data_IF_207285072283
#
_entry.id   IF_207285072283
#
_cell.length_a   1.000
_cell.length_b   1.000
_cell.length_c   1.000
_cell.angle_alpha   90.00
_cell.angle_beta   90.00
_cell.angle_gamma   90.00
#
_symmetry.space_group_name_H-M   'P 1'
#
loop_
_entity.id
_entity.type
_entity.pdbx_description
1 polymer ?
#
# COMPACT_ATOMS: atom_id res chain seq x y z
N UNK A 1 14.93 31.83 31.47
CA UNK A 1 14.49 30.58 31.01
C UNK A 1 13.59 30.22 30.98
N UNK A 2 12.98 29.76 29.96
CA UNK A 2 11.65 29.67 28.95
C UNK A 2 10.68 28.50 28.83
N UNK A 3 9.31 28.38 28.92
CA UNK A 3 8.54 27.51 28.99
C UNK A 3 9.13 26.34 28.35
N UNK A 4 9.02 26.51 26.98
CA UNK A 4 9.45 25.63 26.27
C UNK A 4 10.66 24.35 27.10
N UNK A 5 11.69 25.26 27.62
CA UNK A 5 13.02 24.79 28.13
C UNK A 5 12.79 23.79 29.22
N UNK A 6 11.75 24.14 29.85
CA UNK A 6 11.41 23.31 31.33
C UNK A 6 10.13 22.12 30.71
N UNK A 7 9.69 22.03 29.90
CA UNK A 7 9.04 21.22 29.49
C UNK A 7 10.05 19.84 28.70
N UNK A 8 10.86 20.61 27.96
CA UNK A 8 11.82 19.32 27.55
C UNK A 8 12.46 18.76 28.78
N UNK A 9 13.17 19.60 29.37
CA UNK A 9 13.62 18.81 30.81
C UNK A 9 12.73 18.08 31.64
N UNK A 10 11.62 17.65 30.94
CA UNK A 10 10.76 16.81 31.68
C UNK A 10 10.33 17.30 33.13
N UNK A 11 9.25 18.28 33.49
CA UNK A 11 9.13 19.06 34.71
C UNK A 11 7.67 19.37 34.55
N UNK A 12 7.23 18.44 35.43
CA UNK A 12 5.51 18.19 35.90
C UNK A 12 5.05 19.44 36.28
N UNK A 13 4.39 19.83 35.17
CA UNK A 13 3.35 20.84 35.34
C UNK A 13 2.12 20.71 35.59
N UNK A 14 1.03 21.95 35.93
CA UNK A 14 -0.40 21.55 36.15
C UNK A 14 -1.26 22.73 35.62
N UNK A 15 -1.99 22.62 34.84
CA UNK A 15 -2.49 23.49 33.81
C UNK A 15 -3.88 23.46 34.59
N UNK A 16 -4.75 24.50 34.95
CA UNK A 16 -6.16 24.72 34.42
C UNK A 16 -6.64 25.00 33.06
N UNK A 17 -7.15 24.39 32.88
CA UNK A 17 -8.16 24.23 31.47
C UNK A 17 -9.13 24.56 31.40
N UNK A 18 -9.79 25.28 30.19
CA UNK A 18 -11.71 25.28 30.15
C UNK A 18 -11.87 23.55 29.37
N UNK A 19 -13.67 23.19 29.85
CA UNK A 19 -13.91 22.18 29.01
C UNK A 19 -13.71 22.80 27.61
N UNK A 20 -14.50 23.07 26.80
CA UNK A 20 -13.50 23.82 25.98
C UNK A 20 -12.28 23.63 25.01
N UNK A 21 -11.28 24.17 25.95
CA UNK A 21 -9.89 23.95 25.36
C UNK A 21 -9.91 22.73 25.49
N UNK A 22 -10.25 21.53 26.10
CA UNK A 22 -10.07 20.28 26.42
C UNK A 22 -10.80 19.12 24.49
N UNK A 23 -11.99 19.98 24.31
CA UNK A 23 -13.20 19.64 23.29
C UNK A 23 -11.81 19.82 22.00
N UNK A 24 -11.69 21.20 22.08
CA UNK A 24 -10.70 21.50 20.97
C UNK A 24 -9.50 20.61 20.62
N UNK A 25 -8.83 20.54 21.52
CA UNK A 25 -7.83 19.82 21.83
C UNK A 25 -7.75 18.43 21.02
N UNK A 26 -8.99 17.55 21.72
CA UNK A 26 -9.32 16.18 20.93
C UNK A 26 -9.79 15.91 19.52
N UNK A 27 -10.32 17.36 19.23
CA UNK A 27 -11.02 17.16 17.66
C UNK A 27 -9.41 17.73 17.15
N UNK A 28 -8.41 18.66 17.46
CA UNK A 28 -7.20 18.87 16.69
C UNK A 28 -6.29 17.04 16.83
N UNK A 29 -6.03 16.50 18.09
CA UNK A 29 -5.82 14.93 17.83
C UNK A 29 -6.35 14.40 16.69
N UNK A 30 -7.64 14.16 16.73
CA UNK A 30 -8.20 13.53 15.66
C UNK A 30 -8.11 13.65 14.33
N UNK A 31 -8.35 14.83 14.18
CA UNK A 31 -7.88 15.26 12.58
C UNK A 31 -6.17 15.13 12.28
N UNK A 32 -5.21 15.53 13.09
CA UNK A 32 -4.04 15.25 13.14
C UNK A 32 -3.95 13.86 12.65
N UNK A 33 -4.36 12.62 13.51
CA UNK A 33 -4.53 11.17 13.35
C UNK A 33 -4.74 10.94 12.08
N UNK A 34 -6.39 11.08 11.73
CA UNK A 34 -6.73 10.99 10.60
C UNK A 34 -5.58 11.52 8.93
N UNK A 35 -5.37 12.82 9.46
CA UNK A 35 -4.17 13.15 8.28
C UNK A 35 -2.89 12.29 8.04
N UNK A 36 -2.71 12.01 9.26
CA UNK A 36 -0.89 10.84 9.42
C UNK A 36 -1.41 9.36 8.46
N UNK A 37 -2.47 9.10 8.77
CA UNK A 37 -3.18 8.40 8.64
C UNK A 37 -3.89 8.16 6.75
N UNK A 38 -4.33 8.99 6.56
CA UNK A 38 -4.50 9.31 4.97
C UNK A 38 -3.31 9.89 4.06
N UNK A 39 -2.03 10.35 4.95
CA UNK A 39 -0.69 10.62 3.83
C UNK A 39 0.03 8.97 3.98
N UNK A 40 0.32 8.01 4.99
CA UNK A 40 0.35 6.60 5.00
C UNK A 40 -0.33 6.39 3.70
N UNK A 41 -1.83 6.14 3.86
CA UNK A 41 -2.40 5.18 2.57
C UNK A 41 -1.99 5.83 1.45
N UNK A 42 -1.64 6.89 1.40
CA UNK A 42 -2.00 7.85 0.11
C UNK A 42 0.23 7.54 -0.50
N UNK A 43 0.88 7.36 0.45
CA UNK A 43 2.16 6.53 0.04
C UNK A 43 2.09 5.60 -0.12
N UNK A 44 1.29 4.71 0.40
CA UNK A 44 1.05 2.88 0.08
C UNK A 44 0.21 2.95 -1.36
N UNK A 45 -0.33 3.97 -1.15
CA UNK A 45 -1.65 3.57 -2.45
C UNK A 45 -0.46 4.45 -4.24
N UNK A 46 0.51 5.15 -3.39
CA UNK A 46 1.92 5.91 -4.81
C UNK A 46 2.59 4.57 -4.85
N UNK A 47 3.25 3.77 -3.88
CA UNK A 47 3.91 2.80 -3.89
C UNK A 47 3.35 1.82 -4.63
N UNK A 48 2.01 1.06 -4.96
CA UNK A 48 1.12 0.73 -5.50
C UNK A 48 0.79 0.78 -6.93
N UNK A 49 0.77 1.79 -6.99
CA UNK A 49 0.20 2.87 -8.23
C UNK A 49 1.79 2.66 -8.89
N UNK A 50 3.12 3.01 -8.68
CA UNK A 50 3.87 2.67 -9.39
C UNK A 50 4.11 1.01 -10.13
N UNK A 51 3.24 0.94 -10.81
CA UNK A 51 3.64 -0.55 -11.60
C UNK A 51 4.76 -0.62 -12.16
N UNK A 52 5.27 -2.06 -10.93
CA UNK A 52 6.02 -2.96 -11.11
C UNK A 52 6.22 -3.76 -12.17
N UNK A 53 6.92 -3.69 -13.56
CA UNK A 53 7.05 -4.32 -14.34
C UNK A 53 8.06 -5.72 -14.39
N UNK A 54 7.44 -6.93 -14.26
CA UNK A 54 8.33 -7.75 -13.91
C UNK A 54 8.08 -8.68 -15.25
N UNK A 55 9.64 -9.39 -15.43
CA UNK A 55 9.85 -10.26 -16.09
C UNK A 55 9.04 -11.57 -16.36
N UNK A 56 8.32 -12.38 -17.47
CA UNK A 56 7.88 -13.97 -17.78
C UNK A 56 8.57 -14.79 -16.84
N UNK A 57 9.88 -14.98 -16.11
CA UNK A 57 10.44 -15.89 -15.48
C UNK A 57 10.07 -16.01 -13.82
N UNK A 58 9.76 -14.36 -13.28
CA UNK A 58 9.42 -13.94 -12.54
C UNK A 58 7.67 -14.28 -12.15
N UNK A 59 7.24 -13.88 -12.98
CA UNK A 59 5.48 -14.38 -13.48
C UNK A 59 5.23 -15.64 -13.06
N UNK A 60 6.20 -16.16 -13.85
CA UNK A 60 6.12 -18.24 -13.85
C UNK A 60 6.54 -18.44 -12.24
N UNK A 61 7.53 -17.83 -11.89
CA UNK A 61 7.52 -18.27 -10.21
C UNK A 61 6.57 -17.52 -9.36
N UNK A 62 6.08 -16.46 -9.56
CA UNK A 62 4.50 -16.15 -8.43
C UNK A 62 3.42 -16.85 -8.56
N UNK A 63 3.22 -17.23 -9.96
CA UNK A 63 1.96 -18.23 -10.27
C UNK A 63 1.72 -19.54 -10.05
N UNK A 64 3.24 -19.85 -9.68
CA UNK A 64 3.75 -21.64 -10.21
C UNK A 64 3.24 -22.07 -11.29
N UNK A 65 3.33 -21.14 -12.68
CA UNK A 65 2.88 -21.96 -13.59
C UNK A 65 4.04 -22.24 -14.84
N UNK A 66 3.95 -22.75 -15.59
CA UNK A 66 5.46 -23.18 -16.77
C UNK A 66 5.00 -22.04 -17.85
N UNK A 67 5.90 -21.77 -18.66
CA UNK A 67 6.36 -20.79 -19.57
C UNK A 67 4.92 -20.91 -20.89
N UNK A 68 4.74 -22.44 -20.87
CA UNK A 68 3.98 -22.75 -21.86
C UNK A 68 2.47 -22.49 -21.39
N UNK A 69 1.83 -21.98 -20.05
CA UNK A 69 0.83 -21.40 -19.32
C UNK A 69 0.99 -19.86 -19.75
N UNK A 70 1.74 -19.37 -19.24
CA UNK A 70 2.05 -18.18 -19.26
C UNK A 70 1.76 -17.60 -20.58
N UNK A 71 1.79 -18.39 -22.09
CA UNK A 71 1.87 -18.25 -23.36
C UNK A 71 0.36 -18.02 -23.86
N UNK A 72 -0.60 -19.08 -23.25
CA UNK A 72 -1.67 -19.08 -23.25
C UNK A 72 -2.68 -18.06 -22.57
N UNK A 73 -2.25 -17.85 -21.51
CA UNK A 73 -2.55 -16.34 -20.81
C UNK A 73 -2.57 -15.07 -21.93
N UNK A 74 -1.55 -14.87 -22.21
CA UNK A 74 -0.91 -14.07 -23.40
C UNK A 74 -2.18 -13.99 -24.33
N UNK A 75 -2.48 -15.48 -25.09
CA UNK A 75 -3.14 -15.33 -26.24
C UNK A 75 -4.56 -15.49 -26.08
N UNK A 76 -5.22 -15.94 -24.64
CA UNK A 76 -6.40 -15.64 -24.27
C UNK A 76 -6.24 -14.16 -23.94
N UNK A 77 -5.43 -12.95 -23.70
CA UNK A 77 -5.30 -11.81 -22.70
C UNK A 77 -5.67 -11.73 -21.60
N UNK A 78 -5.61 -12.40 -20.66
CA UNK A 78 -5.73 -12.77 -19.12
C UNK A 78 -4.34 -11.86 -18.83
N UNK A 79 -3.21 -11.94 -19.08
CA UNK A 79 -2.10 -11.31 -18.68
C UNK A 79 -1.58 -10.69 -20.21
N UNK A 80 -1.29 -9.12 -20.53
CA UNK A 80 -0.92 -8.50 -21.47
C UNK A 80 0.42 -8.06 -21.42
N UNK A 81 1.71 -8.77 -22.22
CA UNK A 81 2.54 -8.02 -22.43
C UNK A 81 2.83 -6.78 -22.75
N UNK A 82 3.92 -5.88 -21.83
CA UNK A 82 3.91 -4.76 -22.54
C UNK A 82 5.25 -5.32 -23.23
N UNK A 83 6.23 -4.97 -24.01
CA UNK A 83 6.84 -4.68 -24.76
C UNK A 83 8.19 -3.82 -24.59
N UNK A 84 9.57 -4.36 -23.23
CA UNK A 84 10.04 -3.32 -23.36
C UNK A 84 11.81 -3.34 -24.01
N UNK A 85 11.56 -2.81 -25.13
CA UNK A 85 12.40 -3.49 -26.48
C UNK A 85 12.53 -4.53 -26.66
N UNK A 86 13.67 -5.85 -26.66
CA UNK A 86 13.45 -6.66 -26.79
C UNK A 86 12.51 -8.23 -25.68
N UNK A 87 12.90 -7.14 -24.65
CA UNK A 87 12.07 -8.29 -23.24
C UNK A 87 10.52 -7.90 -23.19
N UNK A 88 9.74 -9.09 -23.29
CA UNK A 88 8.44 -9.03 -22.31
C UNK A 88 8.89 -9.13 -21.23
N UNK A 89 7.43 -7.78 -20.16
CA UNK A 89 7.15 -7.15 -19.20
C UNK A 89 5.79 -7.16 -18.79
N UNK A 90 5.24 -7.66 -17.42
CA UNK A 90 4.06 -8.11 -17.26
C UNK A 90 3.46 -6.92 -16.24
N UNK A 91 2.70 -6.59 -16.06
CA UNK A 91 2.10 -5.69 -15.06
C UNK A 91 2.05 -6.71 -13.79
N UNK A 92 3.01 -6.12 -12.58
CA UNK A 92 2.71 -6.99 -11.30
C UNK A 92 0.95 -6.85 -10.61
N UNK A 93 0.61 -5.81 -10.91
CA UNK A 93 -1.28 -5.33 -11.24
C UNK A 93 -2.07 -6.46 -11.67
N UNK A 94 -1.80 -7.07 -12.91
CA UNK A 94 -2.48 -8.03 -13.31
C UNK A 94 -1.94 -9.26 -13.14
N UNK A 95 -0.79 -9.49 -12.93
CA UNK A 95 -0.12 -10.91 -12.33
C UNK A 95 -1.12 -11.13 -10.78
N UNK A 96 -1.29 -9.79 -9.76
CA UNK A 96 -1.84 -9.87 -8.45
C UNK A 96 -3.52 -10.00 -8.87
N UNK A 97 -3.94 -9.73 -9.82
CA UNK A 97 -5.50 -10.03 -10.38
C UNK A 97 -5.95 -11.58 -10.24
N UNK A 98 -5.07 -12.26 -11.34
CA UNK A 98 -4.94 -13.36 -11.38
C UNK A 98 -5.01 -14.45 -10.00
N UNK A 99 -4.08 -13.90 -9.51
CA UNK A 99 -3.78 -14.61 -8.01
C UNK A 99 -4.81 -14.47 -7.06
N UNK A 100 -5.12 -13.34 -6.90
CA UNK A 100 -6.61 -13.16 -6.17
C UNK A 100 -8.02 -14.23 -6.37
N UNK A 101 -8.08 -14.13 -7.74
CA UNK A 101 -8.99 -14.68 -8.80
C UNK A 101 -8.87 -16.40 -8.78
N UNK A 102 -7.53 -16.44 -8.27
CA UNK A 102 -7.60 -17.76 -8.59
C UNK A 102 -7.63 -18.38 -6.14
N UNK A 103 -7.20 -17.60 -6.06
CA UNK A 103 -7.73 -17.59 -4.37
C UNK A 103 -9.28 -17.99 -4.36
N UNK A 104 -9.82 -17.21 -4.87
CA UNK A 104 -11.14 -16.86 -4.64
C UNK A 104 -12.06 -18.25 -5.14
N UNK A 105 -11.22 -19.11 -5.66
CA UNK A 105 -11.99 -19.96 -7.05
C UNK A 105 -11.87 -21.24 -5.82
N UNK A 106 -11.38 -21.50 -4.66
CA UNK A 106 -11.61 -22.39 -3.93
C UNK A 106 -12.68 -22.47 -3.00
N UNK A 107 -13.75 -22.92 -3.40
CA UNK A 107 -15.30 -23.59 -2.99
C UNK A 107 -14.48 -25.33 -2.07
N UNK A 108 -14.49 -25.51 -1.14
CA UNK A 108 -15.44 -27.00 -0.68
C UNK A 108 -14.31 -27.96 -0.25
N UNK A 109 -13.49 -28.64 0.24
CA UNK A 109 -13.62 -29.59 0.35
C UNK A 109 -13.16 -29.66 2.21
#
# INVERSE_FOLDING_TARGET
MDLYSMIEAGGRMKFEVTAEDLVAFADRLIAKAQEAKALELAHQQEANNKETWITAKEVSKMCGVCSTTLWQWERKGYLVPAHVGSHKRYALSDVKKILTANKQAKPLE
#
